data_IF_957604931428
#
_entry.id   IF_957604931428
#
_cell.length_a   1.000
_cell.length_b   1.000
_cell.length_c   1.000
_cell.angle_alpha   90.00
_cell.angle_beta   90.00
_cell.angle_gamma   90.00
#
_symmetry.space_group_name_H-M   'P 1'
#
loop_
_entity.id
_entity.type
_entity.pdbx_description
1 polymer ?
#
# COMPACT_ATOMS: atom_id res chain seq x y z
N UNK A 1 -7.49 22.75 -1.62
CA UNK A 1 -6.23 22.39 -2.05
C UNK A 1 -5.93 24.26 -1.74
N UNK A 2 -4.32 23.92 -1.14
CA UNK A 2 -3.67 24.74 -0.81
C UNK A 2 -2.50 25.18 -1.49
N UNK A 3 -2.14 26.32 -1.72
CA UNK A 3 -1.25 26.48 -2.87
C UNK A 3 0.70 26.68 -2.26
N UNK A 4 1.40 26.01 -2.43
CA UNK A 4 2.28 26.32 -1.87
C UNK A 4 3.49 26.10 -3.13
N UNK A 5 4.94 26.88 -2.93
CA UNK A 5 5.62 26.83 -3.64
C UNK A 5 7.08 26.07 -3.29
N UNK A 6 7.70 25.47 -3.90
CA UNK A 6 8.26 23.86 -3.41
C UNK A 6 9.40 23.96 -5.01
N UNK A 7 10.38 23.96 -4.66
CA UNK A 7 11.55 23.51 -5.49
C UNK A 7 11.82 22.15 -5.63
N UNK A 8 11.56 21.61 -6.93
CA UNK A 8 11.82 20.40 -7.52
C UNK A 8 12.36 20.32 -8.13
N UNK A 9 12.92 18.67 -8.56
CA UNK A 9 13.86 18.30 -9.67
C UNK A 9 12.42 18.15 -11.20
N UNK A 10 13.18 19.05 -12.08
CA UNK A 10 11.79 19.42 -12.92
C UNK A 10 11.91 17.34 -13.69
N UNK A 11 12.97 16.80 -14.37
CA UNK A 11 12.91 15.74 -15.05
C UNK A 11 12.39 14.82 -14.26
N UNK A 12 12.05 14.72 -12.79
CA UNK A 12 11.42 13.78 -12.19
C UNK A 12 9.53 14.08 -11.89
N UNK A 13 9.48 15.56 -12.05
CA UNK A 13 8.27 15.61 -12.67
C UNK A 13 7.59 15.80 -13.57
N UNK A 14 8.57 15.17 -14.75
CA UNK A 14 7.94 15.21 -16.21
C UNK A 14 7.77 13.41 -16.01
N UNK A 15 8.67 13.17 -15.65
CA UNK A 15 8.60 11.66 -15.62
C UNK A 15 7.26 11.32 -15.21
N UNK A 16 6.87 11.99 -13.39
CA UNK A 16 6.00 11.43 -12.76
C UNK A 16 4.59 11.66 -12.95
N UNK A 17 4.52 12.36 -14.29
CA UNK A 17 3.50 13.03 -15.04
C UNK A 17 3.24 12.38 -16.09
N UNK A 18 3.91 11.52 -16.80
CA UNK A 18 4.29 10.86 -17.96
C UNK A 18 4.01 9.09 -17.41
N UNK A 19 4.43 8.93 -15.88
CA UNK A 19 4.15 7.75 -15.42
C UNK A 19 2.30 7.73 -15.10
N UNK A 20 2.66 8.37 -14.37
CA UNK A 20 0.63 8.60 -13.87
C UNK A 20 -0.25 8.74 -14.89
N UNK A 21 0.27 9.35 -15.87
CA UNK A 21 -0.79 9.84 -17.07
C UNK A 21 -1.91 11.25 -16.57
N UNK A 22 -1.45 12.23 -15.66
CA UNK A 22 -1.85 13.29 -15.18
C UNK A 22 -1.39 14.34 -16.16
N UNK A 23 -2.63 15.32 -16.19
CA UNK A 23 -2.31 16.41 -17.36
C UNK A 23 -1.40 17.46 -16.74
N UNK A 24 -1.17 17.62 -15.30
CA UNK A 24 -0.36 18.73 -14.72
C UNK A 24 0.52 18.19 -13.25
N UNK A 25 1.53 18.86 -13.29
CA UNK A 25 2.27 18.13 -12.14
C UNK A 25 1.94 18.43 -10.67
N UNK A 26 0.94 19.37 -10.55
CA UNK A 26 0.20 19.44 -9.41
C UNK A 26 -0.67 18.16 -9.24
N UNK A 27 -1.39 17.40 -10.36
CA UNK A 27 -1.67 16.32 -9.83
C UNK A 27 -0.97 15.50 -9.86
N UNK A 28 -0.31 15.06 -10.29
CA UNK A 28 0.98 13.74 -10.44
C UNK A 28 1.45 13.64 -8.65
N UNK A 29 2.20 15.14 -8.79
CA UNK A 29 2.39 15.51 -7.22
C UNK A 29 1.53 14.73 -5.95
N UNK A 30 0.23 15.38 -6.03
CA UNK A 30 -0.88 15.07 -5.03
C UNK A 30 -0.96 13.65 -5.46
N UNK A 31 -1.30 12.65 -6.62
CA UNK A 31 -1.78 11.72 -6.27
C UNK A 31 -0.29 10.86 -5.62
N UNK A 32 1.13 11.01 -6.04
CA UNK A 32 1.69 10.39 -5.26
C UNK A 32 2.35 10.69 -3.42
N UNK A 33 2.07 11.82 -3.36
CA UNK A 33 1.91 11.94 -2.01
C UNK A 33 0.61 11.08 -1.39
N UNK A 34 -0.46 11.03 -2.04
CA UNK A 34 -1.71 10.04 -1.32
C UNK A 34 -1.31 8.78 -1.39
N UNK A 35 -0.50 8.25 -2.66
CA UNK A 35 0.36 6.84 -2.36
C UNK A 35 1.25 6.66 -1.42
N UNK A 36 1.86 7.70 -0.95
CA UNK A 36 3.12 7.57 -0.20
C UNK A 36 2.26 7.80 1.05
N UNK A 37 1.40 7.93 1.56
CA UNK A 37 1.00 8.20 2.91
C UNK A 37 0.05 6.60 3.08
N UNK A 38 -0.92 6.47 1.80
CA UNK A 38 -1.35 5.53 1.94
C UNK A 38 -0.63 4.41 2.28
N UNK A 39 0.44 3.77 1.50
CA UNK A 39 1.53 3.12 1.56
C UNK A 39 2.38 3.22 3.54
N UNK A 40 2.47 4.15 3.83
CA UNK A 40 2.98 4.49 4.90
C UNK A 40 2.24 4.08 6.20
N UNK A 41 0.58 4.27 5.85
CA UNK A 41 -0.21 3.96 6.91
C UNK A 41 -0.44 2.70 6.96
N UNK A 42 -0.51 1.55 5.37
CA UNK A 42 -0.30 0.75 5.41
C UNK A 42 0.22 -0.38 6.22
N UNK A 43 1.78 0.48 6.20
CA UNK A 43 2.78 -0.50 6.75
C UNK A 43 3.02 -0.56 8.34
N UNK A 44 1.98 0.59 9.20
CA UNK A 44 1.43 0.62 10.24
C UNK A 44 1.16 -0.92 10.68
N UNK A 45 0.28 -1.88 9.58
CA UNK A 45 -0.31 -2.66 10.11
C UNK A 45 1.12 -4.00 10.80
N UNK A 46 2.41 -3.89 10.12
CA UNK A 46 3.61 -4.83 10.56
C UNK A 46 3.57 -4.22 12.06
N UNK A 47 3.61 -3.09 12.65
CA UNK A 47 3.53 -3.05 14.24
C UNK A 47 2.53 -3.65 14.78
N UNK A 48 1.27 -4.21 13.97
CA UNK A 48 0.73 -5.33 15.22
C UNK A 48 0.93 -6.38 15.07
N UNK A 49 2.18 -6.92 14.37
CA UNK A 49 2.76 -8.37 14.64
C UNK A 49 2.87 -8.69 15.92
N UNK A 50 2.43 -9.71 16.63
CA UNK A 50 2.69 -10.31 18.12
C UNK A 50 2.02 -9.53 18.82
N UNK A 51 1.31 -8.44 18.51
CA UNK A 51 0.51 -7.70 19.55
C UNK A 51 -0.34 -8.10 20.30
N UNK A 52 -1.19 -9.47 19.69
CA UNK A 52 -2.18 -10.35 20.31
C UNK A 52 -3.36 -9.36 19.78
N UNK A 53 -3.18 -8.20 18.94
CA UNK A 53 -4.27 -8.18 18.48
C UNK A 53 -5.92 -8.49 17.60
N UNK A 54 -5.23 -10.16 17.02
CA UNK A 54 -5.74 -11.40 16.43
C UNK A 54 -5.80 -12.69 17.11
N UNK A 55 -7.30 -12.77 17.20
CA UNK A 55 -6.69 -14.34 18.01
C UNK A 55 -8.03 -15.30 17.05
N UNK A 56 -7.64 -16.05 17.24
CA UNK A 56 -8.22 -17.51 16.12
C UNK A 56 -7.41 -18.17 15.93
N UNK A 57 -7.74 -19.35 14.93
CA UNK A 57 -6.93 -20.75 14.75
C UNK A 57 -7.07 -20.53 12.94
N UNK A 58 -6.06 -20.60 12.36
CA UNK A 58 -5.85 -20.05 10.96
C UNK A 58 -6.08 -22.01 10.37
N UNK A 59 -5.77 -22.95 11.19
CA UNK A 59 -6.19 -23.89 10.30
C UNK A 59 -7.55 -24.33 10.30
N UNK A 60 -8.39 -23.48 11.20
CA UNK A 60 -9.90 -24.02 11.23
C UNK A 60 -10.44 -22.69 10.02
N UNK A 61 -10.07 -21.57 10.42
CA UNK A 61 -10.62 -20.65 9.46
C UNK A 61 -10.15 -21.12 7.93
N UNK A 62 -9.47 -21.64 7.64
CA UNK A 62 -9.02 -21.87 6.44
C UNK A 62 -9.24 -23.30 5.42
N UNK A 63 -10.55 -23.43 7.14
CA UNK A 63 -10.93 -25.23 6.23
C UNK A 63 -9.58 -26.15 6.19
N UNK A 64 -8.11 -26.40 6.93
CA UNK A 64 -7.40 -27.11 6.17
C UNK A 64 -7.62 -28.38 6.44
N UNK A 65 -8.98 -29.49 6.26
CA UNK A 65 -8.84 -30.76 6.52
C UNK A 65 -8.35 -31.36 5.28
N UNK A 66 -6.77 -31.07 6.34
CA UNK A 66 -6.02 -32.78 6.08
C UNK A 66 -6.42 -33.27 4.51
N UNK A 67 -6.18 -32.48 3.46
CA UNK A 67 -5.46 -33.07 1.88
C UNK A 67 -4.80 -34.62 2.33
N UNK A 68 -5.56 -35.66 2.03
CA UNK A 68 -5.48 -37.37 1.67
C UNK A 68 -5.64 -38.22 3.35
N UNK A 69 -6.79 -38.69 3.75
CA UNK A 69 -6.50 -40.06 3.77
C UNK A 69 -6.44 -40.87 2.20
N UNK A 70 -5.01 -40.79 1.89
CA UNK A 70 -4.51 -41.56 0.90
C UNK A 70 -5.38 -43.35 1.72
N UNK A 71 -6.46 -43.58 0.91
CA UNK A 71 -6.56 -45.18 1.15
C UNK A 71 -5.73 -45.89 0.70
N UNK A 72 -6.17 -47.24 1.42
CA UNK A 72 -4.95 -48.15 0.95
C UNK A 72 -4.76 -48.72 -0.83
#
# INVERSE_FOLDING_TARGET
MKRTNLVLREDLLEEATRLSGEKTYSRAVERALEEYVRRAKARQILQLHGSGLWQGDLAVMREDHSARRRRP
#
